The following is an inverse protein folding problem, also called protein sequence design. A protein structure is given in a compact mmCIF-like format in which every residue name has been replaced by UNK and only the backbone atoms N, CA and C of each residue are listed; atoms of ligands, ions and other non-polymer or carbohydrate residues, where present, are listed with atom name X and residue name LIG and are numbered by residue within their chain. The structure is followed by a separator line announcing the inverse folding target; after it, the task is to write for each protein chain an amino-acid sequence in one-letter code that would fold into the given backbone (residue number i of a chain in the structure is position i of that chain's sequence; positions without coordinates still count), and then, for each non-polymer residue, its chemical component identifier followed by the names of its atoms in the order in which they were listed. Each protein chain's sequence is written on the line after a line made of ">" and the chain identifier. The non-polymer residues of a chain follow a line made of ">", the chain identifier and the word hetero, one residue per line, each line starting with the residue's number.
data_IF_951247029722
#
_entry.id   IF_951247029722
#
_cell.length_a   1.000
_cell.length_b   1.000
_cell.length_c   1.000
_cell.angle_alpha   90.00
_cell.angle_beta   90.00
_cell.angle_gamma   90.00
#
_symmetry.space_group_name_H-M   'P 1'
#
loop_
_entity.id
_entity.type
_entity.pdbx_description
1 polymer ?
#
# COMPACT_ATOMS: atom_id res chain seq x y z
N UNK A 1 -50.93 -2.46 -26.92
CA UNK A 1 -48.91 -2.41 -26.77
C UNK A 1 -49.42 -4.27 -25.63
N UNK A 2 -49.20 -5.12 -26.21
CA UNK A 2 -48.74 -6.07 -25.03
C UNK A 2 -47.62 -5.62 -24.43
N UNK A 3 -47.75 -5.89 -22.81
CA UNK A 3 -46.56 -5.31 -22.19
C UNK A 3 -45.45 -6.69 -22.20
N UNK A 4 -44.13 -6.34 -22.75
CA UNK A 4 -43.20 -8.03 -22.90
C UNK A 4 -43.32 -8.33 -21.67
N UNK A 5 -43.01 -9.74 -21.90
CA UNK A 5 -42.96 -10.91 -20.80
C UNK A 5 -41.55 -10.92 -20.83
N UNK A 6 -40.77 -11.05 -19.28
CA UNK A 6 -39.43 -11.52 -19.21
C UNK A 6 -39.14 -13.24 -19.68
N UNK A 7 -38.04 -13.41 -20.31
CA UNK A 7 -37.46 -14.58 -20.63
C UNK A 7 -36.22 -14.61 -20.08
N UNK A 8 -35.03 -13.61 -20.23
CA UNK A 8 -33.82 -13.75 -19.82
C UNK A 8 -33.23 -12.57 -19.38
N UNK A 9 -32.00 -12.51 -18.34
CA UNK A 9 -31.07 -11.66 -18.09
C UNK A 9 -30.53 -11.41 -19.15
N UNK A 10 -29.85 -10.55 -19.49
CA UNK A 10 -28.34 -10.28 -20.48
C UNK A 10 -27.78 -9.15 -19.60
N UNK A 11 -25.98 -9.60 -19.02
CA UNK A 11 -25.63 -8.60 -18.23
C UNK A 11 -24.37 -8.55 -18.48
N UNK A 12 -24.04 -7.22 -19.20
CA UNK A 12 -22.74 -6.67 -19.70
C UNK A 12 -22.26 -5.62 -18.75
N UNK A 13 -20.90 -5.66 -18.54
CA UNK A 13 -19.84 -4.91 -17.90
C UNK A 13 -19.51 -5.10 -17.01
N UNK A 14 -20.58 -6.25 -16.11
CA UNK A 14 -20.21 -6.74 -14.81
C UNK A 14 -18.74 -7.52 -14.79
N UNK A 15 -18.33 -7.45 -13.92
CA UNK A 15 -16.26 -8.28 -13.64
C UNK A 15 -16.34 -8.39 -12.10
N UNK A 16 -16.93 -7.85 -11.56
CA UNK A 16 -16.48 -8.45 -9.85
C UNK A 16 -17.46 -8.54 -8.96
N UNK A 17 -18.83 -8.64 -9.07
CA UNK A 17 -19.73 -8.85 -8.70
C UNK A 17 -20.50 -10.65 -9.64
N UNK A 18 -20.38 -11.57 -8.34
CA UNK A 18 -20.68 -12.98 -9.36
C UNK A 18 -21.97 -12.83 -9.97
N UNK A 19 -22.31 -13.43 -11.43
CA UNK A 19 -23.27 -13.65 -11.75
C UNK A 19 -24.18 -14.34 -11.17
N UNK A 20 -24.34 -15.25 -10.69
CA UNK A 20 -25.48 -16.25 -9.77
C UNK A 20 -25.83 -15.18 -9.00
N UNK A 21 -25.24 -14.80 -8.12
CA UNK A 21 -26.00 -13.26 -7.37
C UNK A 21 -26.64 -11.90 -7.79
N UNK A 22 -26.10 -11.48 -9.09
CA UNK A 22 -26.62 -11.02 -9.83
C UNK A 22 -28.42 -11.23 -10.59
N UNK A 23 -28.24 -12.72 -10.56
CA UNK A 23 -29.61 -13.17 -11.40
C UNK A 23 -30.43 -13.74 -9.94
N UNK A 24 -29.74 -13.98 -8.95
CA UNK A 24 -30.63 -14.09 -7.66
C UNK A 24 -31.46 -12.73 -7.25
N UNK A 25 -30.89 -11.44 -7.44
CA UNK A 25 -31.22 -10.69 -7.02
C UNK A 25 -32.50 -9.57 -7.84
N UNK A 26 -32.26 -10.44 -9.56
CA UNK A 26 -33.15 -10.10 -10.82
C UNK A 26 -33.90 -11.45 -10.62
N UNK A 27 -34.61 -12.59 -9.64
CA UNK A 27 -34.95 -13.83 -9.96
C UNK A 27 -36.29 -12.87 -10.32
N UNK A 28 -36.72 -12.85 -11.76
CA UNK A 28 -37.86 -13.16 -12.41
C UNK A 28 -38.29 -14.39 -12.74
N UNK A 29 -39.73 -14.76 -13.03
CA UNK A 29 -40.26 -15.39 -13.71
C UNK A 29 -40.21 -16.07 -14.62
N UNK A 30 -40.09 -16.30 -15.49
CA UNK A 30 -40.56 -16.59 -17.40
C UNK A 30 -41.52 -16.61 -17.68
N UNK A 31 -41.98 -15.67 -18.44
CA UNK A 31 -43.31 -15.80 -19.38
C UNK A 31 -43.93 -14.37 -18.28
N UNK A 32 -43.22 -13.74 -16.99
CA UNK A 32 -43.94 -12.94 -16.45
C UNK A 32 -43.56 -11.58 -16.77
N UNK A 33 -44.93 -10.94 -16.40
CA UNK A 33 -45.50 -9.30 -17.10
C UNK A 33 -44.15 -8.71 -16.27
N UNK A 34 -43.29 -7.94 -17.18
CA UNK A 34 -41.95 -6.93 -16.47
C UNK A 34 -42.56 -5.71 -15.54
N UNK A 35 -42.27 -5.47 -14.49
CA UNK A 35 -42.70 -3.85 -14.28
C UNK A 35 -41.70 -3.49 -13.57
N UNK A 36 -41.36 -2.09 -14.62
CA UNK A 36 -40.38 -1.53 -14.48
C UNK A 36 -39.92 -0.48 -13.03
N UNK A 37 -41.40 -0.32 -11.95
CA UNK A 37 -40.61 0.18 -10.65
C UNK A 37 -40.24 -1.18 -9.99
N UNK A 38 -40.18 -2.19 -10.20
CA UNK A 38 -39.58 -3.40 -9.80
C UNK A 38 -38.59 -3.66 -10.00
N UNK A 39 -37.99 -3.48 -11.39
CA UNK A 39 -36.80 -3.61 -12.20
C UNK A 39 -36.13 -2.64 -11.54
N UNK A 40 -36.33 -1.57 -11.18
CA UNK A 40 -35.88 -0.29 -10.93
C UNK A 40 -35.33 -0.47 -9.12
N UNK A 41 -36.24 -1.08 -8.64
CA UNK A 41 -35.66 -1.42 -7.04
C UNK A 41 -34.40 -2.71 -7.21
N UNK A 42 -34.46 -3.43 -8.41
CA UNK A 42 -33.34 -4.60 -7.88
C UNK A 42 -32.11 -3.66 -8.49
N UNK A 43 -32.11 -2.53 -9.19
CA UNK A 43 -31.38 -1.97 -10.06
C UNK A 43 -30.35 -1.74 -8.67
N UNK A 44 -31.52 -0.45 -8.19
CA UNK A 44 -30.76 -0.10 -6.75
C UNK A 44 -30.04 -1.07 -5.62
N UNK A 45 -30.99 -2.47 -5.95
CA UNK A 45 -30.01 -3.14 -4.97
C UNK A 45 -28.93 -3.63 -5.61
N UNK A 46 -28.69 -4.06 -6.65
CA UNK A 46 -27.19 -4.42 -7.46
C UNK A 46 -26.24 -3.57 -7.24
N UNK A 47 -26.57 -2.09 -6.81
CA UNK A 47 -25.70 -0.83 -7.22
C UNK A 47 -25.46 -0.60 -5.60
N UNK A 48 -26.39 -1.04 -4.51
CA UNK A 48 -25.93 -0.97 -3.12
C UNK A 48 -24.88 -2.43 -3.00
N UNK A 49 -25.09 -3.29 -3.74
CA UNK A 49 -24.53 -4.34 -3.54
C UNK A 49 -22.58 -4.19 -3.56
N UNK A 50 -22.60 -3.29 -4.86
CA UNK A 50 -21.47 -2.83 -5.42
C UNK A 50 -20.83 -1.74 -4.49
N UNK A 51 -21.64 -1.14 -4.19
CA UNK A 51 -21.04 -0.01 -2.70
C UNK A 51 -21.18 -0.44 -1.90
N UNK A 52 -21.46 -1.68 -1.04
CA UNK A 52 -20.89 -2.56 -0.03
C UNK A 52 -19.62 -2.93 -0.47
N UNK A 53 -19.55 -3.56 -1.53
CA UNK A 53 -18.33 -4.35 -1.74
C UNK A 53 -17.04 -3.17 -1.81
N UNK A 54 -17.20 -1.74 -2.29
CA UNK A 54 -16.74 -1.25 -2.27
C UNK A 54 -16.23 -0.35 -3.81
N UNK A 55 -16.99 -0.70 -4.41
CA UNK A 55 -17.32 0.05 -6.11
C UNK A 55 -18.19 0.69 -6.37
N UNK A 56 -17.81 2.05 -5.41
CA UNK A 56 -18.69 3.09 -5.55
C UNK A 56 -18.77 3.83 -6.26
N UNK A 57 -18.11 4.10 -7.38
CA UNK A 57 -18.29 4.21 -8.87
C UNK A 57 -19.00 3.56 -9.89
N UNK A 58 -19.47 2.21 -9.29
CA UNK A 58 -20.36 1.33 -10.12
C UNK A 58 -21.72 1.90 -10.50
N UNK A 59 -22.13 1.73 -11.49
CA UNK A 59 -23.69 2.31 -11.77
C UNK A 59 -24.18 1.22 -12.98
N UNK A 60 -25.70 1.60 -12.59
CA UNK A 60 -25.83 0.99 -13.83
C UNK A 60 -26.62 1.89 -15.08
N UNK A 61 -26.21 1.71 -16.58
CA UNK A 61 -26.15 2.91 -17.13
C UNK A 61 -27.30 2.84 -18.12
N UNK A 62 -27.81 1.54 -18.61
CA UNK A 62 -28.63 1.20 -19.31
C UNK A 62 -29.57 0.09 -18.94
N UNK A 63 -30.65 0.13 -19.33
CA UNK A 63 -31.87 -0.90 -18.52
C UNK A 63 -32.95 -1.11 -19.71
N UNK A 64 -32.59 -2.03 -21.35
CA UNK A 64 -34.18 -1.90 -21.87
C UNK A 64 -33.99 -3.74 -22.05
N UNK A 65 -35.44 -3.50 -22.61
CA UNK A 65 -36.11 -5.17 -22.72
C UNK A 65 -36.70 -5.49 -24.71
N UNK A 66 -35.74 -6.64 -24.87
CA UNK A 66 -35.76 -6.64 -26.04
C UNK A 66 -37.36 -7.31 -26.52
N UNK A 67 -37.61 -7.43 -27.95
CA UNK A 67 -38.97 -7.58 -28.13
C UNK A 67 -38.94 -9.44 -28.23
N UNK A 68 -37.95 -10.20 -27.44
CA UNK A 68 -37.88 -11.55 -27.09
C UNK A 68 -38.14 -11.57 -25.93
N UNK A 69 -38.35 -10.60 -24.99
CA UNK A 69 -38.38 -11.02 -23.76
C UNK A 69 -36.88 -10.83 -22.95
N UNK A 70 -36.00 -10.87 -23.54
CA UNK A 70 -34.09 -10.26 -22.96
C UNK A 70 -34.47 -9.01 -22.33
N UNK A 71 -34.05 -9.50 -21.08
CA UNK A 71 -34.01 -7.81 -19.75
C UNK A 71 -32.18 -7.50 -20.34
N UNK A 72 -32.21 -6.63 -20.79
CA UNK A 72 -30.16 -6.29 -20.89
C UNK A 72 -30.27 -4.91 -19.62
N UNK A 73 -28.88 -5.52 -19.16
CA UNK A 73 -28.39 -4.58 -17.90
C UNK A 73 -26.71 -4.18 -18.52
N UNK A 74 -26.94 -2.99 -18.69
CA UNK A 74 -24.88 -2.68 -18.49
C UNK A 74 -24.85 -2.09 -17.49
N UNK A 75 -23.87 -2.03 -17.09
CA UNK A 75 -23.12 -1.83 -15.57
C UNK A 75 -21.83 -1.21 -16.30
N UNK A 76 -21.57 0.12 -15.74
CA UNK A 76 -20.09 0.72 -15.79
C UNK A 76 -19.71 0.59 -14.16
N UNK A 77 -18.73 -0.10 -14.33
CA UNK A 77 -17.37 -0.19 -13.25
C UNK A 77 -16.45 0.52 -12.21
N UNK A 78 -16.27 1.65 -13.28
CA UNK A 78 -15.55 2.77 -13.36
C UNK A 78 -14.10 2.18 -13.10
N UNK A 79 -13.39 2.27 -14.32
CA UNK A 79 -12.15 1.64 -14.30
C UNK A 79 -11.30 2.82 -14.20
N UNK A 80 -9.81 2.03 -13.55
CA UNK A 80 -8.77 2.97 -13.12
C UNK A 80 -8.02 3.15 -14.80
N UNK A 81 -8.15 4.31 -14.97
CA UNK A 81 -7.00 4.09 -16.45
C UNK A 81 -5.90 4.63 -15.66
N UNK A 82 -5.07 5.31 -14.91
CA UNK A 82 -3.92 5.68 -14.67
C UNK A 82 -3.77 6.63 -12.87
N UNK A 83 -2.65 6.15 -13.02
CA UNK A 83 -2.05 7.02 -11.36
C UNK A 83 -1.51 8.25 -11.97
N UNK A 84 -1.80 9.27 -11.16
CA UNK A 84 -0.72 10.39 -11.32
C UNK A 84 -0.43 10.83 -9.36
N UNK A 85 1.15 11.25 -9.56
CA UNK A 85 1.67 11.87 -8.56
C UNK A 85 1.69 12.74 -7.94
N UNK A 86 1.56 13.63 -7.12
CA UNK A 86 1.69 15.02 -6.67
C UNK A 86 2.16 15.15 -5.42
N UNK A 87 3.66 16.14 -5.43
CA UNK A 87 3.57 16.86 -4.18
C UNK A 87 5.31 16.03 -3.79
N UNK A 88 5.00 15.24 -4.34
CA UNK A 88 6.76 14.37 -4.44
C UNK A 88 7.91 15.21 -4.68
N UNK A 89 8.89 15.67 -4.20
CA UNK A 89 9.90 16.60 -4.59
C UNK A 89 10.73 15.14 -4.54
N UNK A 90 11.84 14.49 -3.42
CA UNK A 90 12.75 14.08 -3.43
C UNK A 90 12.59 12.60 -3.54
N UNK A 91 11.16 12.03 -3.71
CA UNK A 91 10.31 10.20 -3.68
C UNK A 91 10.11 10.78 -5.28
N UNK A 92 10.83 9.35 -5.70
CA UNK A 92 9.86 8.49 -7.03
C UNK A 92 8.96 8.17 -6.86
N UNK A 93 8.02 8.64 -8.08
CA UNK A 93 6.63 7.87 -8.40
C UNK A 93 6.22 6.62 -8.17
N UNK A 94 7.29 5.65 -8.47
CA UNK A 94 7.18 4.18 -8.54
C UNK A 94 7.29 3.68 -6.75
N UNK A 95 8.11 4.69 -6.09
CA UNK A 95 7.97 4.19 -4.63
C UNK A 95 6.64 4.38 -4.03
N UNK A 96 5.86 5.59 -4.64
CA UNK A 96 4.01 5.60 -4.56
C UNK A 96 3.40 4.95 -4.98
N UNK A 97 3.73 4.39 -6.10
CA UNK A 97 2.49 3.72 -7.09
C UNK A 97 2.65 2.16 -6.94
N UNK A 98 4.05 1.82 -6.30
CA UNK A 98 4.01 0.39 -6.05
C UNK A 98 3.65 0.19 -5.08
N UNK A 99 3.02 0.99 -3.65
CA UNK A 99 2.39 0.67 -2.84
C UNK A 99 0.84 0.84 -3.17
N UNK A 100 0.61 1.18 -4.50
CA UNK A 100 -0.92 0.71 -4.66
C UNK A 100 -1.80 -0.43 -4.76
N UNK A 101 -2.83 -0.44 -4.01
CA UNK A 101 -3.51 -1.92 -4.25
C UNK A 101 -4.53 -1.80 -5.48
N UNK A 102 -4.65 -0.72 -5.65
CA UNK A 102 -5.45 -0.13 -7.13
C UNK A 102 -4.15 -0.90 -8.26
N UNK A 103 -5.11 -1.06 -9.27
CA UNK A 103 -4.84 -1.27 -10.23
C UNK A 103 -5.05 -1.12 -11.50
N UNK A 104 -4.30 -0.51 -12.81
CA UNK A 104 -4.57 0.24 -13.86
C UNK A 104 -6.06 -0.77 -14.91
N UNK A 105 -6.68 -0.84 -15.28
CA UNK A 105 -7.47 -1.84 -16.32
C UNK A 105 -8.59 -2.00 -15.14
N UNK A 106 -8.80 -2.20 -14.14
CA UNK A 106 -9.46 -2.84 -12.89
C UNK A 106 -10.58 -1.87 -12.37
N UNK A 107 -11.59 -2.26 -11.97
CA UNK A 107 -12.50 -1.41 -11.39
C UNK A 107 -12.30 -0.60 -10.19
N UNK A 108 -12.73 0.61 -9.72
CA UNK A 108 -11.95 1.36 -8.56
C UNK A 108 -12.75 1.07 -7.78
N UNK A 109 -11.88 0.47 -6.11
CA UNK A 109 -12.47 -0.24 -5.27
C UNK A 109 -12.17 1.10 -4.21
N UNK A 110 -13.06 1.75 -3.56
CA UNK A 110 -12.85 2.26 -2.52
C UNK A 110 -11.95 1.97 -1.04
N UNK A 111 -12.32 0.90 -0.58
CA UNK A 111 -11.82 -0.23 0.21
C UNK A 111 -9.89 -0.08 0.21
N UNK A 112 -9.77 -0.55 -1.04
CA UNK A 112 -8.17 -0.46 -1.83
C UNK A 112 -7.71 1.04 -2.07
N UNK A 113 -8.65 1.38 -2.35
CA UNK A 113 -7.82 3.46 -1.89
C UNK A 113 -7.18 3.54 -0.88
N UNK A 114 -8.46 3.91 0.37
CA UNK A 114 -7.99 3.64 1.57
C UNK A 114 -6.25 2.99 2.19
N UNK A 115 -6.39 1.66 1.87
CA UNK A 115 -5.46 0.76 1.91
C UNK A 115 -4.59 1.17 1.81
N UNK A 116 -4.12 1.54 0.41
CA UNK A 116 -3.15 2.37 -0.45
C UNK A 116 -2.45 3.54 0.35
N UNK A 117 -3.70 4.21 0.24
CA UNK A 117 -3.42 5.34 1.37
C UNK A 117 -2.30 5.09 2.68
N UNK A 118 -3.22 4.30 3.46
CA UNK A 118 -2.46 3.68 5.06
C UNK A 118 -1.14 3.20 4.37
N UNK A 119 -0.95 2.36 3.65
CA UNK A 119 0.68 2.16 3.01
C UNK A 119 1.31 2.88 2.75
N UNK A 120 0.85 4.02 2.18
CA UNK A 120 2.09 4.93 1.32
C UNK A 120 2.16 5.69 2.90
N UNK A 121 1.37 6.29 3.72
CA UNK A 121 1.89 6.30 4.70
C UNK A 121 2.57 5.89 5.67
N UNK A 122 2.09 4.80 5.68
CA UNK A 122 3.11 3.81 6.23
C UNK A 122 4.50 4.00 6.19
N UNK A 123 4.62 4.13 4.70
CA UNK A 123 6.60 4.56 4.92
C UNK A 123 6.99 5.44 5.45
N UNK A 124 6.35 6.34 5.91
CA UNK A 124 7.10 7.20 7.09
C UNK A 124 7.73 8.47 6.18
N UNK A 125 7.62 8.64 5.09
CA UNK A 125 7.93 9.73 4.01
C UNK A 125 7.26 10.73 3.70
N UNK A 126 5.88 10.73 4.39
CA UNK A 126 5.06 12.07 3.78
C UNK A 126 4.24 12.23 5.13
N UNK A 127 3.94 13.53 5.55
CA UNK A 127 3.16 14.28 6.71
C UNK A 127 1.77 13.74 6.19
N UNK A 128 1.12 13.72 5.17
CA UNK A 128 0.27 13.70 4.24
C UNK A 128 -0.27 12.81 3.08
N UNK A 129 -1.04 12.07 3.12
CA UNK A 129 -1.45 11.42 1.93
C UNK A 129 -3.01 11.52 1.74
N UNK A 130 -3.24 12.19 0.43
CA UNK A 130 -4.57 12.01 -0.01
C UNK A 130 -4.56 11.63 -1.65
N UNK A 131 -6.16 10.62 -1.43
CA UNK A 131 -6.15 10.31 -3.00
C UNK A 131 -7.44 11.41 -3.48
N UNK A 132 -7.35 11.33 -5.02
CA UNK A 132 -8.48 12.23 -5.53
C UNK A 132 -8.67 11.35 -7.05
N UNK A 133 -9.99 11.55 -7.29
CA UNK A 133 -10.71 10.55 -8.59
C UNK A 133 -10.72 11.75 -9.43
N UNK A 134 -9.75 11.92 -10.87
CA UNK A 134 -10.01 12.78 -11.48
C UNK A 134 -10.79 12.13 -12.60
N UNK A 135 -11.94 12.89 -14.01
CA UNK A 135 -11.84 11.73 -14.95
C UNK A 135 -11.27 11.32 -15.76
N UNK A 136 -11.01 9.99 -16.20
CA UNK A 136 -10.24 9.90 -17.14
C UNK A 136 -10.44 10.38 -18.08
N UNK A 137 -9.58 9.90 -19.47
CA UNK A 137 -9.84 10.22 -21.09
C UNK A 137 -11.08 9.39 -21.56
N UNK A 138 -10.72 8.37 -21.65
CA UNK A 138 -12.07 6.99 -21.86
C UNK A 138 -13.45 7.54 -21.25
N UNK A 139 -14.37 7.05 -22.00
CA UNK A 139 -15.31 7.10 -21.13
C UNK A 139 -15.74 5.75 -20.15
N UNK A 140 -16.21 6.27 -19.03
CA UNK A 140 -16.12 5.78 -17.72
C UNK A 140 -14.63 5.18 -16.91
N UNK A 141 -13.98 5.67 -17.00
CA UNK A 141 -13.14 5.93 -16.87
C UNK A 141 -12.63 6.76 -15.80
N UNK A 142 -11.39 6.84 -14.54
CA UNK A 142 -10.79 7.81 -13.61
C UNK A 142 -9.46 7.37 -13.60
N UNK A 143 -8.96 8.55 -13.66
CA UNK A 143 -7.60 8.78 -13.16
C UNK A 143 -7.44 9.10 -11.85
N UNK A 144 -6.78 8.10 -10.84
CA UNK A 144 -6.57 8.14 -9.19
C UNK A 144 -5.19 9.32 -9.82
N UNK A 145 -5.38 10.46 -8.85
CA UNK A 145 -4.34 11.04 -8.45
C UNK A 145 -4.21 11.06 -7.23
N UNK A 146 -2.74 11.07 -7.05
CA UNK A 146 -2.21 10.65 -5.51
C UNK A 146 -1.29 11.59 -4.95
N UNK A 147 -1.75 12.65 -3.96
CA UNK A 147 -1.28 13.57 -3.74
C UNK A 147 -0.75 13.72 -2.07
N UNK A 148 1.08 13.95 -1.85
CA UNK A 148 1.51 13.71 -0.80
C UNK A 148 2.06 14.81 -0.36
N UNK A 149 2.56 15.21 1.21
CA UNK A 149 3.16 15.81 1.34
C UNK A 149 4.39 15.51 1.78
N UNK A 150 5.71 15.22 1.72
CA UNK A 150 7.02 15.26 1.99
C UNK A 150 7.85 15.52 3.44
N UNK A 151 8.48 14.49 4.13
CA UNK A 151 8.70 15.14 5.29
C UNK A 151 10.26 14.43 4.97
N UNK A 152 11.24 15.12 6.03
CA UNK A 152 12.51 14.84 6.25
C UNK A 152 12.27 13.54 6.30
N UNK A 153 13.22 12.80 5.83
CA UNK A 153 13.54 11.14 6.31
C UNK A 153 15.02 11.05 6.46
N UNK A 154 15.52 11.73 6.54
CA UNK A 154 17.20 11.95 7.26
C UNK A 154 16.87 11.83 9.14
N UNK A 155 17.70 11.15 9.58
CA UNK A 155 17.73 10.72 11.07
C UNK A 155 19.16 11.12 11.21
N UNK A 156 19.54 11.96 12.39
CA UNK A 156 21.05 11.85 13.47
C UNK A 156 20.70 11.30 14.35
N UNK A 157 21.46 10.75 15.25
CA UNK A 157 21.42 9.95 16.60
C UNK A 157 22.84 10.85 17.53
N UNK A 158 23.30 11.09 18.27
CA UNK A 158 24.00 11.35 19.42
C UNK A 158 23.91 11.03 20.45
N UNK A 159 24.21 9.87 20.97
CA UNK A 159 24.48 9.25 22.66
C UNK A 159 25.79 9.56 22.91
N UNK A 160 25.86 9.53 24.35
CA UNK A 160 26.84 9.43 25.57
C UNK A 160 26.31 8.58 26.35
N UNK A 161 27.43 7.77 27.24
CA UNK A 161 27.04 7.13 28.62
C UNK A 161 28.45 7.02 29.37
N UNK A 162 28.27 6.49 31.02
CA UNK A 162 29.45 5.70 31.18
C UNK A 162 28.94 4.69 31.95
N UNK A 163 29.96 3.70 31.63
CA UNK A 163 29.81 2.30 32.38
C UNK A 163 31.61 2.56 32.74
N UNK A 164 31.53 1.56 34.44
CA UNK A 164 32.23 1.37 35.02
C UNK A 164 33.52 0.30 34.74
N UNK A 165 32.89 -0.75 33.64
CA UNK A 165 34.05 -1.39 33.01
C UNK A 165 34.65 -0.54 31.48
N UNK A 166 33.68 0.09 30.53
CA UNK A 166 34.37 0.83 30.03
C UNK A 166 34.80 2.68 29.76
N UNK A 167 34.65 3.08 31.07
CA UNK A 167 34.19 4.52 30.79
C UNK A 167 33.39 5.08 30.20
N UNK A 168 33.80 6.23 29.59
CA UNK A 168 33.05 7.19 28.92
C UNK A 168 32.54 6.61 27.41
N UNK A 169 31.90 6.22 27.13
CA UNK A 169 31.20 6.35 25.78
C UNK A 169 30.76 6.58 24.71
N UNK A 170 30.34 7.12 23.45
CA UNK A 170 29.97 7.88 22.54
C UNK A 170 29.23 6.81 21.46
N UNK A 171 27.87 7.64 21.00
CA UNK A 171 27.82 6.97 19.67
C UNK A 171 27.27 7.77 18.84
N UNK A 172 27.57 8.27 17.73
CA UNK A 172 26.61 8.55 16.40
C UNK A 172 26.21 7.58 15.92
N UNK A 173 25.37 8.54 14.89
CA UNK A 173 24.48 7.56 13.88
C UNK A 173 24.16 8.80 12.67
N UNK A 174 23.81 7.99 11.33
CA UNK A 174 23.08 9.06 10.92
C UNK A 174 22.43 8.10 9.60
N UNK A 175 21.54 8.14 9.67
CA UNK A 175 20.29 7.54 8.08
C UNK A 175 19.83 8.32 7.17
N UNK A 176 19.26 7.48 6.84
CA UNK A 176 18.03 8.27 5.70
C UNK A 176 16.81 6.95 5.20
N UNK A 177 15.74 6.79 5.81
CA UNK A 177 15.20 5.78 5.13
C UNK A 177 14.39 5.81 4.44
N UNK A 178 14.31 6.99 3.20
CA UNK A 178 14.38 7.49 1.77
C UNK A 178 15.36 7.71 0.95
N UNK A 179 16.69 6.43 1.14
CA UNK A 179 18.41 7.36 0.48
C UNK A 179 17.59 7.76 -0.97
N UNK A 180 18.33 8.68 -1.44
CA UNK A 180 17.92 9.02 -2.64
C UNK A 180 16.27 9.16 -3.64
N UNK A 181 15.75 9.27 -2.64
CA UNK A 181 14.17 8.80 -3.14
C UNK A 181 13.88 7.87 -3.62
N UNK A 182 14.45 6.63 -3.68
CA UNK A 182 14.13 5.48 -4.21
C UNK A 182 13.37 4.47 -3.07
N UNK A 183 12.80 4.79 -1.80
CA UNK A 183 12.65 3.73 -0.76
C UNK A 183 13.53 3.12 -0.31
N UNK A 184 15.05 3.31 -0.29
CA UNK A 184 15.78 2.46 0.35
C UNK A 184 16.38 2.70 1.25
N UNK A 185 16.77 2.09 2.38
CA UNK A 185 16.99 2.93 3.95
C UNK A 185 19.06 2.38 4.14
N UNK A 186 19.36 3.89 4.57
CA UNK A 186 20.87 3.62 4.77
C UNK A 186 20.88 4.35 6.62
N UNK A 187 21.44 3.62 7.11
CA UNK A 187 22.54 3.70 8.39
C UNK A 187 23.58 3.50 8.49
N UNK A 188 24.34 4.53 9.38
CA UNK A 188 25.50 4.08 9.48
C UNK A 188 25.66 5.11 11.22
N UNK A 189 26.08 3.96 11.92
CA UNK A 189 26.13 3.76 13.32
C UNK A 189 27.80 3.68 13.83
N UNK A 190 28.46 4.47 14.33
CA UNK A 190 29.85 4.60 14.77
C UNK A 190 29.72 4.34 16.42
N UNK A 191 30.06 3.92 17.30
CA UNK A 191 30.29 3.97 18.70
C UNK A 191 31.83 3.82 18.95
N UNK A 192 32.28 4.75 19.87
CA UNK A 192 34.29 5.24 20.87
C UNK A 192 33.40 5.20 22.08
N UNK A 193 34.65 4.50 22.76
CA UNK A 193 34.56 4.37 24.39
C UNK A 193 35.35 3.45 24.65
N UNK A 194 36.02 3.63 25.70
CA UNK A 194 36.94 3.01 26.69
C UNK A 194 38.43 3.45 26.06
N UNK A 195 39.24 2.41 26.46
CA UNK A 195 40.63 2.44 25.62
C UNK A 195 40.84 1.72 24.24
N UNK A 196 39.97 1.21 23.82
CA UNK A 196 40.31 0.46 22.35
C UNK A 196 38.71 0.08 21.44
N UNK A 197 37.80 0.41 22.23
CA UNK A 197 36.22 0.01 21.85
C UNK A 197 35.85 0.93 20.94
N UNK A 198 35.85 0.43 19.36
CA UNK A 198 35.32 1.61 18.10
C UNK A 198 34.40 0.43 17.43
N UNK A 199 33.18 0.83 17.34
CA UNK A 199 32.24 -0.37 16.74
C UNK A 199 31.81 0.62 15.64
N UNK A 200 32.10 -0.13 14.46
CA UNK A 200 31.29 0.60 12.98
C UNK A 200 29.69 -0.57 12.73
N UNK A 201 29.31 0.37 12.37
CA UNK A 201 27.80 -0.87 11.80
C UNK A 201 27.20 0.26 10.07
N UNK A 202 27.33 -0.54 9.50
CA UNK A 202 26.29 0.12 8.07
C UNK A 202 25.74 -1.12 7.87
N UNK A 203 24.29 -0.32 7.51
CA UNK A 203 22.99 -0.96 6.99
C UNK A 203 22.35 -0.28 5.70
N UNK A 204 22.49 -1.02 4.54
CA UNK A 204 21.40 -0.96 3.44
C UNK A 204 20.55 -1.63 3.29
N UNK A 205 18.97 -1.13 3.35
CA UNK A 205 18.05 -2.19 3.12
C UNK A 205 16.83 -1.29 2.11
N UNK A 206 16.86 -2.44 0.77
CA UNK A 206 15.90 -2.60 -0.41
C UNK A 206 14.72 -3.00 0.34
N UNK A 207 13.85 -2.31 0.63
CA UNK A 207 11.99 -2.96 0.94
C UNK A 207 11.78 -3.68 -0.05
N UNK A 208 11.56 -3.42 -1.45
CA UNK A 208 11.67 -4.05 -2.64
C UNK A 208 12.50 -4.32 -3.60
N UNK A 209 13.06 -5.52 -3.42
CA UNK A 209 13.48 -5.96 -4.20
C UNK A 209 13.43 -6.60 -5.83
N UNK A 210 12.25 -7.50 -5.78
CA UNK A 210 11.10 -7.66 -6.43
C UNK A 210 9.74 -7.20 -5.79
N UNK A 211 8.98 -7.56 -7.75
CA UNK A 211 7.53 -7.19 -7.35
C UNK A 211 6.70 -7.87 -6.34
N UNK A 212 7.42 -8.88 -5.42
CA UNK A 212 6.87 -9.69 -4.37
C UNK A 212 6.91 -9.13 -3.16
N UNK A 213 7.76 -7.90 -2.84
CA UNK A 213 7.79 -7.53 -1.84
C UNK A 213 9.07 -8.05 -1.16
N UNK A 214 9.91 -8.49 -1.65
CA UNK A 214 11.14 -9.13 -0.95
C UNK A 214 11.84 -7.87 -0.58
N UNK A 215 12.18 -7.77 1.09
CA UNK A 215 12.98 -7.27 1.76
C UNK A 215 14.66 -7.38 1.86
N UNK A 216 15.33 -6.94 1.17
CA UNK A 216 16.88 -7.08 1.21
C UNK A 216 17.54 -6.66 1.80
N UNK A 217 18.32 -7.04 2.85
CA UNK A 217 19.20 -5.60 3.96
C UNK A 217 20.67 -6.28 4.07
N UNK A 218 21.48 -5.60 3.50
CA UNK A 218 23.18 -5.58 4.20
C UNK A 218 23.70 -5.10 5.02
N UNK A 219 24.10 -5.52 5.86
CA UNK A 219 24.84 -5.12 7.44
C UNK A 219 26.79 -5.09 7.28
N UNK A 220 27.38 -4.50 7.36
CA UNK A 220 28.46 -4.40 7.63
C UNK A 220 29.04 -3.81 8.33
N UNK A 221 30.17 -4.74 9.56
CA UNK A 221 30.21 -4.32 11.17
C UNK A 221 31.68 -4.81 11.47
N UNK A 222 32.11 -3.71 11.77
CA UNK A 222 33.29 -4.84 12.85
C UNK A 222 33.10 -3.44 13.67
N UNK A 223 33.12 -4.75 15.26
CA UNK A 223 32.88 -4.78 16.73
C UNK A 223 34.08 -5.51 17.15
N UNK A 224 34.59 -4.15 17.88
CA UNK A 224 35.80 -4.81 19.27
C UNK A 224 34.89 -4.22 20.75
N UNK A 225 35.09 -5.46 21.43
CA UNK A 225 34.36 -5.58 22.50
C UNK A 225 35.46 -5.69 23.43
N UNK A 226 36.02 -5.33 24.47
CA UNK A 226 37.16 -5.71 25.22
C UNK A 226 36.40 -6.11 26.69
N UNK A 227 37.18 -7.32 27.30
CA UNK A 227 36.42 -8.11 28.42
C UNK A 227 37.68 -7.91 29.25
N UNK A 228 37.36 -7.85 30.57
CA UNK A 228 38.18 -8.32 32.16
C UNK A 228 37.52 -9.91 32.41
N UNK A 229 38.64 -10.24 32.83
CA UNK A 229 38.27 -11.17 33.89
C UNK A 229 38.65 -11.12 34.71
N UNK A 230 38.00 -11.34 36.26
CA UNK A 230 38.18 -11.02 37.29
C UNK A 230 38.54 -11.66 38.54
N UNK A 231 39.24 -12.36 39.76
CA UNK A 231 39.76 -13.26 40.56
C UNK A 231 37.98 -12.54 41.87
N UNK A 232 38.05 -13.97 42.70
CA UNK A 232 37.15 -14.09 44.15
C UNK A 232 37.90 -12.78 44.62
N UNK A 233 38.45 -12.07 44.75
CA UNK A 233 38.74 -11.02 45.57
C UNK A 233 39.00 -9.65 44.57
N UNK A 234 38.42 -9.94 43.58
CA UNK A 234 37.60 -8.58 42.39
C UNK A 234 38.99 -8.01 41.42
N UNK A 235 40.52 -8.69 41.80
CA UNK A 235 41.25 -8.75 41.50
C UNK A 235 41.31 -8.87 39.60
N UNK A 236 41.54 -7.68 39.10
CA UNK A 236 41.84 -8.03 37.30
C UNK A 236 42.62 -9.19 36.81
N UNK A 237 42.03 -10.55 36.83
CA UNK A 237 43.14 -11.46 36.02
C UNK A 237 43.65 -11.39 34.93
N UNK A 238 42.76 -11.29 34.10
CA UNK A 238 42.76 -11.22 31.90
C UNK A 238 42.47 -10.06 31.66
N UNK A 239 42.46 -9.28 30.42
CA UNK A 239 41.94 -8.86 29.69
C UNK A 239 42.55 -9.07 28.00
N UNK A 240 41.14 -9.30 26.97
CA UNK A 240 40.86 -9.30 26.21
C UNK A 240 40.01 -9.00 25.16
N UNK A 241 40.69 -8.88 24.25
CA UNK A 241 39.59 -8.54 22.86
C UNK A 241 39.09 -9.14 22.07
N UNK A 242 37.90 -9.21 21.86
CA UNK A 242 36.72 -10.03 21.15
C UNK A 242 36.21 -9.06 20.03
N UNK A 243 36.74 -9.44 18.80
CA UNK A 243 36.49 -8.53 17.36
C UNK A 243 35.64 -9.55 16.96
N UNK A 244 34.67 -8.95 16.07
CA UNK A 244 33.53 -9.34 15.07
C UNK A 244 33.85 -8.78 13.78
N UNK A 245 33.87 -9.07 13.01
CA UNK A 245 33.98 -8.65 11.24
C UNK A 245 32.86 -9.30 10.41
N UNK A 246 32.02 -8.60 10.04
CA UNK A 246 30.88 -9.28 8.33
C UNK A 246 30.53 -8.23 7.68
#
# INVERSE_FOLDING_TARGET
>A
LENPTYSKLNLVGNTVIDKQKVNALFNLEEGSVVNLKDINRRVLKLEEEYRQAGYILARVTDVHMDQDGTLNLTVNEGIVEDFKVKGNVKTKDYVITREMRLKKGQPFNAKDARRSMQRIYNLGYFEDVNVKLNPGKEPNSVEVEVSVVEMNTGTFGIGAGYSSADGFVGMISIGDKNFRGIGDAINIRWEFGGEDNKNYDFSYTRPWLDDKETRATINLYDITNEYADYNIDGDEIARYDKKRRG
#
